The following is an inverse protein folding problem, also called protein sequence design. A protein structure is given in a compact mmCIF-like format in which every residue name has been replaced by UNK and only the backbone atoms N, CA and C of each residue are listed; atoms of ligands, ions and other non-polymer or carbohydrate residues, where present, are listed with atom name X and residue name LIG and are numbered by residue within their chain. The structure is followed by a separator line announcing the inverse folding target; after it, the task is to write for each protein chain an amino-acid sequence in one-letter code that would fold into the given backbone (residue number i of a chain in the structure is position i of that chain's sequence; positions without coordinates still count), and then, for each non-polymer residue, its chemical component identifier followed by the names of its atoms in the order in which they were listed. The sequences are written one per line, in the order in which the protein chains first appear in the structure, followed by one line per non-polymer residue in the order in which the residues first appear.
data_IF_138249510300
#
_entry.id   IF_138249510300
#
_cell.length_a   1.000
_cell.length_b   1.000
_cell.length_c   1.000
_cell.angle_alpha   90.00
_cell.angle_beta   90.00
_cell.angle_gamma   90.00
#
_symmetry.space_group_name_H-M   'P 1'
#
loop_
_entity.id
_entity.type
_entity.pdbx_description
1 polymer ?
#
# COMPACT_ATOMS: atom_id res chain seq x y z
N UNK A 1 -1.35 -31.62 -8.11
CA UNK A 1 -1.71 -32.96 -8.05
C UNK A 1 -2.36 -33.11 -9.98
N UNK A 2 -3.07 -31.99 -10.44
CA UNK A 2 -4.17 -32.38 -11.89
C UNK A 2 -2.41 -32.12 -12.53
N UNK A 3 -1.72 -31.59 -12.40
CA UNK A 3 -0.42 -31.23 -13.27
C UNK A 3 0.09 -32.67 -14.20
N UNK A 4 -0.09 -33.58 -13.29
CA UNK A 4 0.70 -34.99 -13.47
C UNK A 4 -0.65 -35.76 -14.53
N UNK A 5 -1.65 -35.50 -14.90
CA UNK A 5 -2.24 -35.55 -16.22
C UNK A 5 -2.01 -35.13 -17.51
N UNK A 6 -1.08 -36.14 -17.94
CA UNK A 6 -0.72 -36.45 -19.32
C UNK A 6 0.79 -36.57 -19.61
N UNK A 7 1.34 -37.72 -20.66
CA UNK A 7 2.95 -37.91 -20.59
C UNK A 7 2.97 -37.31 -21.88
N UNK A 8 4.20 -36.94 -21.70
CA UNK A 8 5.16 -36.00 -22.71
C UNK A 8 5.39 -36.63 -23.92
N UNK A 9 5.35 -36.38 -25.14
CA UNK A 9 5.42 -36.93 -26.31
C UNK A 9 4.28 -38.32 -26.17
N UNK A 10 3.37 -38.27 -26.05
CA UNK A 10 2.63 -39.76 -26.36
C UNK A 10 1.11 -39.25 -26.03
N UNK A 11 0.62 -38.48 -25.17
CA UNK A 11 -0.82 -37.97 -25.04
C UNK A 11 -1.02 -36.58 -25.78
N UNK A 12 -1.76 -36.31 -26.27
CA UNK A 12 -1.86 -35.04 -26.78
C UNK A 12 -2.54 -33.72 -25.88
N UNK A 13 -3.29 -34.28 -24.97
CA UNK A 13 -3.54 -33.64 -23.69
C UNK A 13 -4.24 -34.59 -22.33
N UNK A 14 -3.84 -33.37 -21.45
CA UNK A 14 -3.68 -33.98 -19.72
C UNK A 14 -5.68 -34.11 -19.88
N UNK A 15 -6.20 -35.62 -19.16
CA UNK A 15 -7.62 -35.25 -18.84
C UNK A 15 -7.53 -35.22 -17.13
N UNK A 16 -8.30 -34.20 -16.42
CA UNK A 16 -8.40 -34.27 -14.88
C UNK A 16 -9.76 -34.01 -15.00
N UNK A 17 -10.32 -35.54 -13.67
CA UNK A 17 -11.81 -35.33 -13.44
C UNK A 17 -12.04 -35.08 -11.95
N UNK A 18 -13.19 -34.19 -12.08
CA UNK A 18 -12.90 -33.49 -10.58
C UNK A 18 -14.07 -34.32 -9.92
N UNK A 19 -14.27 -35.30 -8.70
CA UNK A 19 -15.54 -35.89 -8.26
C UNK A 19 -15.93 -35.04 -7.18
N UNK A 20 -17.43 -34.72 -7.22
CA UNK A 20 -18.20 -33.79 -6.16
C UNK A 20 -18.45 -34.23 -4.75
N UNK A 21 -18.65 -35.68 -5.47
CA UNK A 21 -18.57 -36.40 -4.06
C UNK A 21 -17.63 -36.52 -3.02
N UNK A 22 -15.76 -36.37 -3.21
CA UNK A 22 -15.07 -36.40 -2.40
C UNK A 22 -14.41 -34.77 -1.89
N UNK A 23 -15.28 -34.05 -2.71
CA UNK A 23 -14.85 -32.33 -1.97
C UNK A 23 -15.23 -32.46 -0.60
N UNK A 24 -14.31 -32.24 0.20
CA UNK A 24 -14.15 -32.23 1.86
C UNK A 24 -15.84 -31.67 2.08
N UNK A 25 -16.24 -32.23 3.45
CA UNK A 25 -17.29 -31.37 3.89
C UNK A 25 -17.43 -29.83 4.34
N UNK A 26 -16.16 -29.14 4.55
CA UNK A 26 -15.82 -27.94 4.71
C UNK A 26 -16.01 -27.10 3.65
N UNK A 27 -16.07 -28.00 2.19
CA UNK A 27 -16.27 -26.94 0.71
C UNK A 27 -17.31 -26.85 0.38
N UNK A 28 -18.50 -28.01 0.71
CA UNK A 28 -19.69 -27.90 0.86
C UNK A 28 -20.81 -26.85 1.28
N UNK A 29 -21.39 -25.97 0.71
CA UNK A 29 -22.79 -25.54 0.73
C UNK A 29 -23.98 -26.32 1.64
N UNK A 30 -23.89 -25.56 2.81
CA UNK A 30 -24.76 -26.45 4.01
C UNK A 30 -26.08 -26.59 2.78
N UNK A 31 -26.37 -25.96 2.48
CA UNK A 31 -27.65 -25.76 1.41
C UNK A 31 -27.92 -26.73 0.36
N UNK A 32 -27.01 -26.85 -0.50
CA UNK A 32 -26.67 -27.38 -1.86
C UNK A 32 -26.41 -28.76 -1.74
N UNK A 33 -25.18 -28.82 -0.83
CA UNK A 33 -24.67 -30.32 -0.52
C UNK A 33 -23.48 -30.14 -2.34
N UNK A 34 -23.58 -28.81 -2.78
CA UNK A 34 -22.06 -28.58 -4.06
C UNK A 34 -21.63 -27.70 -3.81
N UNK A 35 -19.97 -27.61 -3.62
CA UNK A 35 -19.16 -26.61 -3.58
C UNK A 35 -19.52 -25.30 -4.19
N UNK A 36 -19.42 -23.83 -3.88
CA UNK A 36 -19.82 -22.59 -4.54
C UNK A 36 -18.79 -22.16 -5.86
N UNK A 37 -19.78 -21.65 -6.91
CA UNK A 37 -18.95 -21.12 -8.39
C UNK A 37 -17.36 -20.70 -7.81
N UNK A 38 -17.41 -19.65 -7.05
CA UNK A 38 -16.45 -18.90 -6.54
C UNK A 38 -15.39 -20.19 -6.16
N UNK A 39 -15.83 -20.85 -5.17
CA UNK A 39 -14.65 -21.85 -4.51
C UNK A 39 -13.67 -22.46 -6.10
N UNK A 40 -14.83 -23.37 -6.43
CA UNK A 40 -14.34 -24.24 -8.08
C UNK A 40 -13.31 -23.48 -8.72
N UNK A 41 -13.70 -21.99 -9.55
CA UNK A 41 -13.46 -20.74 -10.09
C UNK A 41 -11.82 -20.90 -9.51
N UNK A 42 -11.92 -20.47 -8.26
CA UNK A 42 -10.37 -20.51 -7.35
C UNK A 42 -9.62 -21.30 -7.59
N UNK A 43 -10.54 -22.64 -7.08
CA UNK A 43 -9.63 -23.96 -6.94
C UNK A 43 -8.55 -24.35 -8.41
N UNK A 44 -9.26 -24.00 -9.65
CA UNK A 44 -9.17 -24.69 -11.04
C UNK A 44 -8.60 -23.13 -11.48
N UNK A 45 -8.62 -22.17 -11.55
CA UNK A 45 -8.27 -20.95 -12.40
C UNK A 45 -7.20 -20.22 -11.22
N UNK A 46 -7.20 -20.22 -9.89
CA UNK A 46 -6.71 -19.58 -8.75
C UNK A 46 -5.07 -19.43 -9.01
N UNK A 47 -4.71 -18.21 -7.93
CA UNK A 47 -3.05 -17.58 -7.84
C UNK A 47 -2.44 -19.29 -7.42
N UNK A 48 -1.57 -19.56 -8.33
CA UNK A 48 -0.44 -20.59 -7.81
C UNK A 48 0.23 -20.42 -6.39
N UNK A 49 0.40 -21.67 -5.76
CA UNK A 49 0.54 -21.33 -4.35
C UNK A 49 1.77 -20.60 -4.17
N UNK A 50 2.39 -19.69 -3.60
CA UNK A 50 3.56 -19.01 -2.69
C UNK A 50 4.47 -20.08 -2.64
N UNK A 51 5.85 -19.91 -3.09
CA UNK A 51 6.69 -20.12 -1.60
C UNK A 51 7.24 -19.46 -0.80
N UNK A 52 6.82 -19.68 0.46
CA UNK A 52 6.73 -19.56 1.83
C UNK A 52 7.45 -19.82 2.47
N UNK A 53 8.52 -19.03 3.24
CA UNK A 53 9.77 -19.47 3.80
C UNK A 53 9.31 -20.45 4.77
N UNK A 54 9.65 -22.04 5.47
CA UNK A 54 9.57 -22.89 6.42
C UNK A 54 10.63 -22.85 7.09
N UNK A 55 11.91 -21.89 7.36
CA UNK A 55 13.04 -21.26 8.20
C UNK A 55 12.31 -21.27 10.04
N UNK A 56 13.08 -21.90 10.75
CA UNK A 56 12.77 -22.14 11.70
C UNK A 56 13.82 -22.58 12.60
N UNK A 57 14.17 -21.43 13.37
CA UNK A 57 15.65 -21.96 14.42
C UNK A 57 15.15 -22.93 15.80
N UNK A 58 15.63 -23.98 14.98
CA UNK A 58 15.54 -25.45 15.94
C UNK A 58 16.93 -25.02 17.11
N UNK A 59 16.64 -26.04 18.34
CA UNK A 59 17.43 -26.01 19.29
C UNK A 59 19.04 -26.73 18.73
N UNK A 60 18.97 -27.64 17.75
CA UNK A 60 19.97 -28.46 17.50
C UNK A 60 20.79 -27.92 15.99
N UNK A 61 19.86 -26.99 15.65
CA UNK A 61 20.71 -25.87 14.80
C UNK A 61 21.96 -25.15 15.78
N UNK A 62 20.80 -24.71 16.48
CA UNK A 62 21.71 -23.65 17.65
C UNK A 62 23.20 -24.12 18.44
N UNK A 63 22.90 -25.26 19.16
CA UNK A 63 23.98 -26.42 19.08
C UNK A 63 24.97 -26.93 17.87
N UNK A 64 24.45 -26.63 17.22
CA UNK A 64 25.78 -27.42 15.75
C UNK A 64 26.67 -25.95 15.65
N UNK A 65 25.80 -24.92 15.88
CA UNK A 65 26.75 -23.72 15.21
C UNK A 65 27.78 -23.15 16.29
N UNK A 66 27.44 -23.25 17.65
CA UNK A 66 27.86 -23.54 18.57
C UNK A 66 29.44 -24.20 18.26
N UNK A 67 29.26 -25.27 18.38
CA UNK A 67 30.06 -26.07 18.03
C UNK A 67 31.40 -25.65 16.97
N UNK A 68 30.57 -25.19 16.34
CA UNK A 68 31.51 -24.41 14.50
C UNK A 68 31.57 -23.45 15.07
N UNK A 69 31.68 -22.42 15.85
CA UNK A 69 32.07 -21.47 15.96
C UNK A 69 32.52 -20.48 15.09
N UNK A 70 32.15 -20.44 13.78
CA UNK A 70 32.17 -19.64 12.35
C UNK A 70 31.02 -18.37 12.13
N UNK A 71 29.69 -19.58 12.92
CA UNK A 71 28.51 -18.57 12.13
C UNK A 71 27.78 -18.50 13.45
N UNK A 72 27.01 -17.17 13.43
CA UNK A 72 26.32 -17.08 15.02
C UNK A 72 24.62 -18.04 14.21
N UNK A 73 23.46 -17.71 14.62
CA UNK A 73 22.44 -18.09 14.55
C UNK A 73 21.65 -16.90 14.27
N UNK A 74 22.21 -15.58 14.57
CA UNK A 74 21.65 -14.19 14.24
C UNK A 74 22.19 -14.03 12.08
N UNK A 75 23.62 -14.58 12.28
CA UNK A 75 23.79 -14.53 10.62
C UNK A 75 23.27 -15.41 9.69
N UNK A 76 23.30 -16.55 10.15
CA UNK A 76 21.77 -17.59 9.47
C UNK A 76 20.88 -16.68 9.56
N UNK A 77 19.61 -16.39 10.33
CA UNK A 77 18.81 -15.89 10.49
C UNK A 77 18.45 -14.30 9.51
N UNK A 78 19.90 -13.69 9.57
CA UNK A 78 19.82 -12.77 8.26
C UNK A 78 19.98 -13.02 6.71
N UNK A 79 20.52 -14.48 6.68
CA UNK A 79 21.12 -15.24 5.50
C UNK A 79 19.65 -16.01 4.82
N UNK A 80 18.91 -15.92 5.56
CA UNK A 80 17.85 -17.00 5.42
C UNK A 80 16.53 -16.25 4.45
N UNK A 81 16.06 -16.92 4.03
CA UNK A 81 14.73 -16.74 2.57
C UNK A 81 13.64 -16.34 3.40
N UNK A 82 13.71 -15.86 5.21
CA UNK A 82 12.54 -15.70 5.72
C UNK A 82 12.95 -13.59 5.44
N UNK A 83 14.15 -13.07 5.38
CA UNK A 83 15.04 -12.11 5.48
C UNK A 83 14.67 -11.46 3.79
N UNK A 84 14.45 -12.54 3.07
CA UNK A 84 14.53 -12.11 1.78
C UNK A 84 13.59 -11.11 1.02
N UNK A 85 12.43 -11.28 1.87
CA UNK A 85 11.10 -10.46 1.76
C UNK A 85 11.78 -9.12 1.88
N UNK A 86 12.02 -9.03 3.05
CA UNK A 86 12.59 -7.38 3.58
C UNK A 86 13.73 -7.21 2.65
N UNK A 87 14.45 -7.81 2.51
CA UNK A 87 15.96 -6.97 1.54
C UNK A 87 15.23 -6.95 0.13
N UNK A 88 14.25 -7.39 0.08
CA UNK A 88 14.26 -7.07 -1.40
C UNK A 88 12.49 -5.69 -1.24
N UNK A 89 12.04 -5.34 -0.49
CA UNK A 89 11.44 -4.69 -0.15
C UNK A 89 12.65 -3.24 0.71
N UNK A 90 13.43 -3.05 1.24
CA UNK A 90 14.09 -2.08 1.31
C UNK A 90 15.03 -1.85 0.09
N UNK A 91 14.78 -2.55 -0.69
CA UNK A 91 15.82 -2.07 -2.39
C UNK A 91 14.88 -1.57 -2.82
N UNK A 92 13.33 -1.79 -2.39
CA UNK A 92 12.65 -1.04 -3.36
C UNK A 92 12.37 0.66 -2.72
N UNK A 93 12.15 0.64 -1.71
CA UNK A 93 12.20 1.68 -0.93
C UNK A 93 13.17 2.65 -0.69
N UNK A 94 14.55 2.20 -1.13
CA UNK A 94 15.31 2.88 -1.44
C UNK A 94 15.71 3.85 -3.00
N UNK A 95 15.29 2.86 -3.58
CA UNK A 95 14.78 3.48 -5.27
C UNK A 95 13.86 4.71 -5.18
N UNK A 96 12.73 4.04 -4.03
CA UNK A 96 11.39 5.05 -4.26
C UNK A 96 12.00 6.69 -3.44
N UNK A 97 12.55 6.28 -2.21
CA UNK A 97 13.47 7.64 -1.49
C UNK A 97 14.54 8.17 -2.47
N UNK A 98 15.22 7.69 -3.36
CA UNK A 98 15.98 8.34 -4.60
C UNK A 98 14.96 9.06 -5.33
N UNK A 99 13.99 8.54 -6.17
CA UNK A 99 13.17 9.43 -6.60
C UNK A 99 12.26 10.35 -6.08
N UNK A 100 11.90 10.61 -5.23
CA UNK A 100 11.35 11.31 -4.23
C UNK A 100 12.33 12.67 -3.97
N UNK A 101 13.27 12.12 -3.71
CA UNK A 101 14.02 13.47 -3.32
C UNK A 101 15.05 13.91 -4.32
N UNK A 102 14.92 13.24 -5.50
CA UNK A 102 15.06 14.00 -6.99
C UNK A 102 13.62 14.76 -7.14
N UNK A 103 12.75 14.76 -7.05
CA UNK A 103 11.18 15.41 -7.24
C UNK A 103 11.13 16.76 -6.31
N UNK A 104 11.31 16.26 -5.00
CA UNK A 104 11.76 17.61 -4.45
C UNK A 104 12.50 18.36 -4.03
N UNK A 105 13.88 17.82 -4.76
CA UNK A 105 14.66 19.45 -5.06
C UNK A 105 14.61 19.73 -6.75
N UNK A 106 13.65 19.44 -7.38
CA UNK A 106 13.03 19.36 -8.21
C UNK A 106 12.15 21.00 -8.69
N UNK A 107 10.68 20.83 -7.19
CA UNK A 107 10.15 21.45 -7.26
C UNK A 107 10.38 22.11 -5.99
N UNK A 108 11.59 22.41 -4.97
CA UNK A 108 12.24 23.26 -4.19
C UNK A 108 12.99 24.02 -4.78
N UNK A 109 12.56 25.01 -5.40
CA UNK A 109 13.59 25.88 -5.48
C UNK A 109 13.42 26.86 -4.48
N UNK A 110 14.41 27.02 -3.81
CA UNK A 110 14.85 27.67 -2.71
C UNK A 110 15.29 28.97 -3.23
N UNK A 111 14.51 29.98 -3.35
CA UNK A 111 15.53 31.28 -4.33
C UNK A 111 16.01 31.72 -3.40
N UNK A 112 17.59 31.82 -3.31
CA UNK A 112 18.44 32.49 -1.84
C UNK A 112 18.93 33.63 -2.25
N UNK A 113 17.66 34.64 -1.58
CA UNK A 113 18.37 36.22 -2.20
C UNK A 113 19.91 35.62 -2.22
N UNK A 114 20.74 36.24 -3.10
CA UNK A 114 21.92 36.83 -3.12
C UNK A 114 21.98 38.18 -3.00
N UNK A 115 22.16 38.99 -1.65
CA UNK A 115 22.40 40.26 -0.96
C UNK A 115 23.63 40.43 -0.86
N UNK A 116 24.75 40.23 -1.80
CA UNK A 116 25.95 41.05 -1.87
C UNK A 116 26.15 42.02 -0.89
N UNK A 117 26.27 41.73 0.49
CA UNK A 117 26.90 42.37 1.43
C UNK A 117 27.58 41.09 2.13
N UNK A 118 29.04 41.12 3.05
CA UNK A 118 29.19 40.59 4.06
C UNK A 118 29.53 38.87 3.94
N UNK A 119 30.97 38.68 3.50
CA UNK A 119 31.27 37.86 4.19
C UNK A 119 31.06 36.97 5.56
N UNK A 120 30.78 36.11 5.88
CA UNK A 120 30.69 34.88 6.50
C UNK A 120 29.49 33.79 6.62
N UNK A 121 29.34 33.63 5.80
CA UNK A 121 27.51 32.35 5.44
C UNK A 121 28.36 31.43 4.40
N UNK A 122 29.60 31.24 4.33
CA UNK A 122 30.10 29.95 4.09
C UNK A 122 30.07 28.60 4.97
N UNK A 123 29.76 28.88 6.06
CA UNK A 123 30.08 27.87 6.87
C UNK A 123 28.46 27.02 7.43
N UNK A 124 27.29 27.96 7.41
CA UNK A 124 26.26 26.83 7.65
C UNK A 124 25.73 26.02 6.85
N UNK A 125 25.93 26.18 5.17
CA UNK A 125 25.62 24.85 4.26
C UNK A 125 26.02 23.49 4.54
N UNK A 126 27.23 23.38 5.05
CA UNK A 126 27.99 22.45 5.31
C UNK A 126 27.04 21.23 5.88
N UNK A 127 26.20 20.71 7.09
CA UNK A 127 25.93 20.33 7.70
C UNK A 127 24.47 19.22 7.49
N UNK A 128 24.13 19.35 6.46
CA UNK A 128 23.28 18.46 6.31
C UNK A 128 23.15 17.48 4.11
N UNK A 129 24.98 17.37 3.73
CA UNK A 129 24.57 17.14 2.90
C UNK A 129 26.26 15.90 2.23
N UNK A 130 26.25 15.07 3.23
CA UNK A 130 27.27 14.22 3.55
C UNK A 130 26.56 12.86 3.41
N UNK A 131 25.79 12.58 2.21
CA UNK A 131 26.18 11.27 1.52
C UNK A 131 26.11 11.33 0.13
N UNK A 132 27.77 11.11 -0.75
CA UNK A 132 27.44 10.71 -1.42
C UNK A 132 27.47 9.28 -1.53
N UNK A 133 26.51 8.92 -2.77
CA UNK A 133 27.52 7.75 -3.35
C UNK A 133 26.50 7.60 -5.05
N UNK A 134 27.54 7.59 -5.68
CA UNK A 134 27.41 7.73 -7.60
C UNK A 134 27.15 5.94 -7.56
N UNK A 135 26.07 5.60 -8.50
CA UNK A 135 25.99 4.89 -9.51
C UNK A 135 24.65 4.79 -10.19
N UNK A 136 24.73 5.06 -11.66
CA UNK A 136 23.78 4.43 -12.55
C UNK A 136 23.25 2.85 -12.28
N UNK A 137 21.85 3.01 -12.94
CA UNK A 137 21.60 2.13 -14.02
C UNK A 137 20.39 2.47 -14.41
N UNK A 138 19.82 2.17 -15.78
CA UNK A 138 18.25 2.66 -16.61
C UNK A 138 17.68 1.24 -16.50
N UNK A 139 16.33 1.13 -16.67
CA UNK A 139 15.33 0.13 -17.52
C UNK A 139 14.01 0.23 -16.86
N UNK A 140 13.00 1.11 -17.73
CA UNK A 140 11.81 0.66 -17.66
C UNK A 140 10.80 0.17 -16.58
N UNK A 141 9.52 0.49 -16.39
CA UNK A 141 8.73 1.42 -17.93
C UNK A 141 7.36 1.35 -16.76
N UNK A 142 6.93 2.53 -17.13
CA UNK A 142 5.50 3.27 -17.57
C UNK A 142 4.23 3.26 -16.83
N UNK A 143 3.87 2.56 -16.06
CA UNK A 143 2.73 2.51 -15.07
C UNK A 143 2.64 3.93 -14.14
N UNK A 144 3.98 4.37 -13.47
CA UNK A 144 3.96 5.36 -12.43
C UNK A 144 4.94 6.63 -12.54
N UNK A 145 5.09 6.65 -14.53
CA UNK A 145 5.45 7.51 -14.99
C UNK A 145 4.39 9.22 -15.32
N UNK A 146 3.05 8.45 -15.00
CA UNK A 146 1.87 9.10 -15.05
C UNK A 146 1.42 9.04 -13.98
N UNK A 147 1.60 8.72 -12.82
CA UNK A 147 1.39 9.77 -11.23
C UNK A 147 1.77 10.50 -10.80
N UNK A 148 3.00 11.31 -11.21
CA UNK A 148 3.93 12.40 -11.15
C UNK A 148 4.02 13.28 -12.15
N UNK A 149 3.94 13.23 -13.28
CA UNK A 149 3.87 14.26 -14.17
C UNK A 149 2.48 14.98 -14.50
N UNK A 150 1.38 14.88 -13.48
CA UNK A 150 0.25 15.65 -13.54
C UNK A 150 -0.05 16.79 -11.84
N UNK A 151 1.00 16.92 -11.34
CA UNK A 151 0.82 17.80 -9.90
C UNK A 151 1.65 18.58 -9.67
N UNK A 152 2.75 19.33 -11.02
CA UNK A 152 3.47 20.65 -10.84
C UNK A 152 2.56 21.57 -10.92
N UNK A 153 1.86 21.60 -9.40
CA UNK A 153 1.75 22.88 -8.97
C UNK A 153 2.73 23.95 -8.43
N UNK A 154 3.43 24.71 -9.00
CA UNK A 154 4.19 25.79 -8.84
C UNK A 154 3.11 27.07 -8.00
N UNK A 155 3.27 26.39 -6.64
CA UNK A 155 2.93 27.94 -6.13
C UNK A 155 3.75 28.99 -5.67
N UNK A 156 3.86 29.59 -6.93
CA UNK A 156 4.78 30.89 -6.61
C UNK A 156 4.02 31.78 -5.30
N UNK A 157 5.60 31.98 -3.80
CA UNK A 157 4.66 33.02 -3.28
C UNK A 157 5.11 34.63 -3.61
N UNK A 158 4.40 35.20 -3.34
CA UNK A 158 3.87 36.30 -3.72
C UNK A 158 5.09 37.40 -2.79
N UNK A 159 5.85 37.30 -1.87
CA UNK A 159 6.40 37.28 -1.49
C UNK A 159 7.82 36.79 -1.60
N UNK A 160 8.70 36.85 -2.09
CA UNK A 160 10.29 36.27 -2.51
C UNK A 160 10.96 35.72 -0.87
N UNK A 161 10.15 35.22 -0.16
CA UNK A 161 10.53 35.02 1.36
C UNK A 161 10.84 33.78 1.95
N UNK A 162 11.30 33.34 2.64
CA UNK A 162 11.68 31.78 3.22
C UNK A 162 9.99 32.33 4.70
N UNK A 163 9.84 33.16 4.91
CA UNK A 163 9.13 33.04 5.90
C UNK A 163 7.33 32.76 6.06
N UNK A 164 6.99 33.17 4.25
CA UNK A 164 5.98 32.61 3.58
C UNK A 164 5.80 30.99 3.55
N UNK A 165 6.83 30.37 3.13
CA UNK A 165 6.86 29.05 3.25
C UNK A 165 6.91 27.88 4.31
N UNK A 166 7.13 28.77 5.27
CA UNK A 166 7.01 27.63 7.14
C UNK A 166 5.59 28.36 7.18
N UNK A 167 5.16 29.63 7.18
CA UNK A 167 3.61 29.84 7.58
C UNK A 167 2.45 28.64 6.57
N UNK A 168 2.75 28.70 5.46
CA UNK A 168 2.59 27.72 4.35
C UNK A 168 2.25 26.33 5.00
N UNK A 169 3.47 25.58 5.22
CA UNK A 169 3.92 24.44 5.93
C UNK A 169 3.09 24.18 7.10
N UNK A 170 2.79 25.08 7.86
CA UNK A 170 2.11 25.09 8.98
C UNK A 170 0.82 24.73 8.57
N UNK A 171 0.08 25.41 8.05
CA UNK A 171 -1.16 25.51 7.31
C UNK A 171 -1.50 24.19 7.18
N UNK A 172 -0.67 23.61 5.81
CA UNK A 172 -0.81 22.21 5.50
C UNK A 172 -0.87 21.11 6.18
N UNK A 173 -0.11 21.25 7.42
CA UNK A 173 0.27 20.16 8.38
C UNK A 173 -1.64 20.30 9.00
N UNK A 174 -2.30 21.37 9.44
CA UNK A 174 -3.42 21.45 10.00
C UNK A 174 -4.06 21.12 9.35
N UNK A 175 -4.18 21.12 8.28
CA UNK A 175 -5.73 20.51 7.12
C UNK A 175 -4.89 19.21 7.01
N UNK A 176 -3.75 18.69 7.05
CA UNK A 176 -3.44 17.24 6.86
C UNK A 176 -4.17 16.63 8.19
N UNK A 177 -3.97 17.07 9.43
CA UNK A 177 -4.00 16.80 10.45
C UNK A 177 -6.00 16.71 11.18
N UNK A 178 -6.51 17.50 10.39
CA UNK A 178 -7.70 17.82 10.22
C UNK A 178 -8.43 16.50 9.43
N UNK A 179 -7.65 16.64 8.39
CA UNK A 179 -8.45 15.18 7.40
C UNK A 179 -8.12 13.70 8.11
N UNK A 180 -6.83 13.47 8.57
CA UNK A 180 -6.98 12.60 9.46
C UNK A 180 -8.05 12.24 10.92
N UNK A 181 -7.84 13.36 11.42
CA UNK A 181 -9.59 13.07 12.47
C UNK A 181 -10.63 13.08 12.05
N UNK A 182 -10.83 13.83 10.78
CA UNK A 182 -11.92 13.63 10.27
C UNK A 182 -12.14 12.09 9.42
N UNK A 183 -11.35 11.13 9.29
CA UNK A 183 -11.25 9.83 8.64
C UNK A 183 -11.13 9.19 10.23
N UNK A 184 -10.56 9.29 11.35
CA UNK A 184 -10.65 8.60 12.52
C UNK A 184 -12.02 8.89 12.51
N UNK A 185 -12.87 9.88 12.78
CA UNK A 185 -14.08 10.16 12.99
C UNK A 185 -15.30 9.49 12.35
N UNK A 186 -14.86 9.34 11.24
CA UNK A 186 -16.20 8.74 10.41
C UNK A 186 -15.95 7.27 10.93
N UNK A 187 -14.55 6.34 10.77
CA UNK A 187 -14.45 5.07 11.24
C UNK A 187 -14.87 4.65 12.14
N UNK A 188 -14.49 5.78 13.48
CA UNK A 188 -15.48 5.19 14.70
C UNK A 188 -17.02 5.17 14.67
N UNK A 189 -17.47 6.35 14.26
CA UNK A 189 -18.88 6.49 13.91
C UNK A 189 -19.40 5.18 13.14
N UNK A 190 -19.06 4.78 12.36
CA UNK A 190 -19.34 3.49 11.09
C UNK A 190 -19.70 2.49 12.25
N UNK A 191 -18.44 1.96 13.51
CA UNK A 191 -18.66 0.81 14.31
C UNK A 191 -19.44 1.07 15.45
N UNK A 192 -19.33 2.20 15.83
CA UNK A 192 -19.71 2.13 17.20
C UNK A 192 -21.69 3.01 17.28
N UNK A 193 -22.15 3.57 16.42
CA UNK A 193 -23.24 4.29 16.14
C UNK A 193 -23.93 4.22 15.40
N UNK A 194 -24.27 3.08 14.71
CA UNK A 194 -25.16 2.78 13.66
C UNK A 194 -26.28 3.39 13.46
N UNK A 195 -27.03 3.33 14.79
CA UNK A 195 -28.27 3.58 15.35
C UNK A 195 -28.50 4.58 15.35
N UNK A 196 -27.63 5.70 15.94
CA UNK A 196 -27.37 7.21 15.94
C UNK A 196 -27.43 7.53 14.81
N UNK A 197 -26.60 6.92 13.81
CA UNK A 197 -25.92 7.82 12.45
C UNK A 197 -27.45 7.68 11.64
N UNK A 198 -28.51 6.98 12.05
CA UNK A 198 -30.13 6.68 11.28
C UNK A 198 -30.94 7.99 11.16
N UNK A 199 -30.68 8.86 12.52
CA UNK A 199 -31.70 9.43 12.71
C UNK A 199 -30.49 10.63 12.03
N UNK A 200 -29.47 10.74 11.94
CA UNK A 200 -28.30 12.05 11.45
C UNK A 200 -28.81 11.59 9.67
N UNK A 201 -29.03 10.80 9.24
CA UNK A 201 -28.77 10.62 7.94
C UNK A 201 -30.17 10.24 7.07
N UNK A 202 -31.06 11.05 7.68
CA UNK A 202 -32.63 10.85 6.69
C UNK A 202 -32.65 11.14 5.30
N UNK A 203 -33.43 10.69 4.27
CA UNK A 203 -32.99 11.00 3.13
C UNK A 203 -33.56 12.24 2.69
N UNK A 204 -33.31 13.13 2.32
CA UNK A 204 -33.27 14.86 1.27
C UNK A 204 -32.17 15.46 2.34
N UNK A 205 -31.41 14.74 2.70
CA UNK A 205 -30.40 15.34 3.57
C UNK A 205 -29.25 15.51 2.81
N UNK A 206 -28.83 17.12 2.38
CA UNK A 206 -27.34 17.60 1.65
C UNK A 206 -25.55 16.58 2.25
N UNK A 207 -24.58 15.92 1.75
CA UNK A 207 -23.92 15.61 1.95
C UNK A 207 -22.90 15.99 1.00
N UNK A 208 -21.80 15.85 1.47
CA UNK A 208 -20.32 16.10 0.18
C UNK A 208 -19.92 14.75 0.56
N UNK A 209 -19.73 13.63 -0.79
CA UNK A 209 -19.30 12.89 -0.75
C UNK A 209 -17.87 12.87 -1.35
N UNK A 210 -17.09 12.40 -0.82
CA UNK A 210 -15.75 12.34 -1.64
C UNK A 210 -15.23 10.94 -1.84
N UNK A 211 -15.16 11.36 -3.21
CA UNK A 211 -14.96 10.16 -4.57
C UNK A 211 -13.52 10.19 -5.35
N UNK A 212 -13.17 8.90 -5.12
CA UNK A 212 -11.79 8.55 -5.82
C UNK A 212 -12.00 7.94 -6.99
N UNK A 213 -11.98 8.93 -7.93
CA UNK A 213 -11.91 7.88 -9.32
C UNK A 213 -10.69 8.33 -9.60
N UNK A 214 -9.72 7.39 -10.05
CA UNK A 214 -8.72 7.33 -11.36
C UNK A 214 -7.64 8.51 -10.19
N UNK A 215 -7.42 8.11 -9.24
CA UNK A 215 -6.25 8.81 -8.14
C UNK A 215 -6.31 9.80 -7.77
N UNK A 216 -7.77 10.64 -8.45
CA UNK A 216 -8.07 12.13 -7.87
C UNK A 216 -9.18 11.79 -7.38
N UNK A 217 -9.13 13.00 -6.11
CA UNK A 217 -10.21 13.29 -4.95
C UNK A 217 -11.45 14.18 -5.47
N UNK A 218 -12.55 13.62 -5.68
CA UNK A 218 -13.47 14.52 -5.94
C UNK A 218 -14.42 14.73 -5.05
N UNK A 219 -14.91 15.99 -4.32
CA UNK A 219 -15.78 16.29 -3.61
C UNK A 219 -16.82 16.82 -4.50
N UNK A 220 -18.02 15.97 -4.12
CA UNK A 220 -19.37 16.03 -5.19
C UNK A 220 -20.48 16.12 -3.94
N UNK A 221 -21.14 17.38 -4.38
CA UNK A 221 -22.40 17.33 -3.33
C UNK A 221 -23.57 16.59 -3.46
N UNK A 222 -24.47 15.62 -2.99
CA UNK A 222 -25.13 14.64 -3.49
C UNK A 222 -26.49 14.76 -2.12
N UNK A 223 -27.04 14.32 -2.44
CA UNK A 223 -28.28 14.27 -1.38
C UNK A 223 -28.92 12.58 -1.20
N UNK A 224 -28.73 12.77 0.01
CA UNK A 224 -29.33 11.40 0.73
C UNK A 224 -30.42 10.45 -0.16
N UNK A 225 -30.51 9.32 -0.94
CA UNK A 225 -32.53 8.68 -1.58
C UNK A 225 -32.46 7.87 -0.29
N UNK A 226 -31.58 6.85 -0.17
CA UNK A 226 -31.94 5.76 0.47
C UNK A 226 -30.45 5.53 0.89
N UNK A 227 -30.00 4.60 1.94
CA UNK A 227 -28.67 3.83 2.43
C UNK A 227 -29.27 2.69 3.52
N UNK A 228 -28.37 1.69 3.49
CA UNK A 228 -28.29 0.24 3.62
C UNK A 228 -27.54 -0.22 4.29
N UNK A 229 -27.63 -0.82 5.71
CA UNK A 229 -26.41 -1.43 6.52
C UNK A 229 -26.21 -2.47 6.16
N UNK A 230 -25.18 -2.59 5.64
CA UNK A 230 -24.57 -3.88 5.45
C UNK A 230 -23.48 -4.47 6.73
N UNK A 231 -23.69 -5.39 7.09
CA UNK A 231 -22.90 -6.21 8.30
C UNK A 231 -22.17 -6.74 6.82
N UNK A 232 -20.71 -6.36 6.43
CA UNK A 232 -19.97 -7.09 5.75
C UNK A 232 -19.47 -8.37 6.88
N UNK A 233 -19.64 -9.55 6.42
CA UNK A 233 -18.86 -10.77 7.11
C UNK A 233 -17.22 -10.86 6.93
N UNK A 234 -16.73 -10.45 7.78
CA UNK A 234 -15.53 -10.97 8.04
C UNK A 234 -14.45 -9.90 7.13
N UNK A 235 -13.51 -9.22 7.33
CA UNK A 235 -12.21 -8.64 7.05
C UNK A 235 -12.63 -7.27 5.41
N UNK A 236 -13.41 -6.60 5.68
CA UNK A 236 -12.99 -5.55 5.31
C UNK A 236 -13.97 -4.36 5.50
N UNK A 237 -13.94 -3.34 6.34
CA UNK A 237 -14.96 -2.41 6.91
C UNK A 237 -16.05 -2.10 6.46
N UNK A 238 -17.27 -1.68 7.36
CA UNK A 238 -18.38 -1.06 6.55
C UNK A 238 -18.42 -0.39 5.83
N UNK A 239 -18.94 -0.26 4.86
CA UNK A 239 -19.12 0.48 3.46
C UNK A 239 -20.73 1.35 3.22
N UNK A 240 -20.13 2.17 3.48
CA UNK A 240 -22.48 2.26 3.43
C UNK A 240 -22.21 2.75 1.72
N UNK A 241 -23.27 1.87 1.03
CA UNK A 241 -23.38 1.78 -0.52
C UNK A 241 -24.59 2.51 -0.68
N UNK A 242 -24.35 4.25 -1.29
CA UNK A 242 -25.28 4.88 -1.99
C UNK A 242 -25.43 4.37 -3.18
N UNK A 243 -26.49 3.86 -3.24
CA UNK A 243 -26.99 3.07 -4.77
C UNK A 243 -27.33 4.59 -5.72
N UNK A 244 -26.88 4.88 -7.06
CA UNK A 244 -26.96 6.02 -7.43
C UNK A 244 -28.24 5.79 -8.41
#
# INVERSE_FOLDING_TARGET
MAGRAGRRGIDAKGLVIILVSTIGKSLKSSVTGLPTESLLRNMILGRQTELISRFRVTYSMILNLHRSSSLTPQDIMKRSFMEAASHRWETKQRQHLSVLNKKLNETTKIISHNNNTDNNISNIIIQTSTITISKSIEGTSDSFKSLIDSLDVQVRCPHNGVECCDSIGQYYQLCYKYRQLTNSIISTLDVKYAQRLQQIFCPGRLILLQLMVNQSVWLVPAVIINYHWKTKNNNAGNQIMVRR
#
